data_IF_191137422450
#
_entry.id   IF_191137422450
#
_cell.length_a   1.000
_cell.length_b   1.000
_cell.length_c   1.000
_cell.angle_alpha   90.00
_cell.angle_beta   90.00
_cell.angle_gamma   90.00
#
_symmetry.space_group_name_H-M   'P 1'
#
loop_
_entity.id
_entity.type
_entity.pdbx_description
1 polymer ?
#
# COMPACT_ATOMS: atom_id res chain seq x y z
N UNK A 1 22.17 19.99 1.35
CA UNK A 1 23.34 19.21 1.57
C UNK A 1 23.04 17.92 1.69
N UNK A 2 23.22 16.83 0.99
CA UNK A 2 22.82 15.91 0.62
C UNK A 2 23.60 14.98 2.52
N UNK A 3 22.59 14.08 3.14
CA UNK A 3 22.44 13.55 4.27
C UNK A 3 23.43 12.09 3.62
N UNK A 4 24.78 12.32 4.93
CA UNK A 4 25.31 11.29 4.37
C UNK A 4 25.11 10.44 5.06
N UNK A 5 24.27 9.53 4.62
CA UNK A 5 23.67 8.04 5.41
C UNK A 5 25.33 7.43 5.33
N UNK A 6 25.19 6.85 6.74
CA UNK A 6 26.67 6.83 7.46
C UNK A 6 26.73 5.08 7.70
N UNK A 7 25.89 4.58 6.21
CA UNK A 7 25.73 2.83 6.40
C UNK A 7 26.22 2.01 5.16
N UNK A 8 27.12 1.51 4.92
CA UNK A 8 26.91 -0.04 4.13
C UNK A 8 26.25 -0.39 3.76
N UNK A 9 24.43 -0.42 4.09
CA UNK A 9 22.97 -0.75 3.91
C UNK A 9 22.91 -0.20 2.10
N UNK A 10 22.07 -0.98 1.62
CA UNK A 10 21.59 -1.00 0.28
C UNK A 10 20.53 -0.12 0.93
N UNK A 11 20.70 0.71 -0.10
CA UNK A 11 19.30 2.13 0.41
C UNK A 11 18.22 1.27 -0.42
N UNK A 12 18.15 0.64 -1.31
CA UNK A 12 16.49 0.34 -2.04
C UNK A 12 16.96 -1.03 -2.39
N UNK A 13 16.27 -2.33 -2.56
CA UNK A 13 16.22 -3.67 -3.11
C UNK A 13 14.98 -3.78 -3.26
N UNK A 14 14.48 -4.88 -4.19
CA UNK A 14 13.54 -5.86 -4.23
C UNK A 14 13.15 -6.60 -3.64
N UNK A 15 11.67 -6.82 -2.98
CA UNK A 15 11.62 -7.87 -1.86
C UNK A 15 10.72 -8.80 -2.95
N UNK A 16 9.27 -8.75 -3.84
CA UNK A 16 8.54 -9.63 -4.40
C UNK A 16 7.38 -9.36 -5.11
N UNK A 17 7.48 -10.10 -5.93
CA UNK A 17 6.54 -9.08 -7.36
C UNK A 17 5.48 -10.97 -7.52
N UNK A 18 4.17 -10.21 -7.53
CA UNK A 18 3.42 -11.53 -8.11
C UNK A 18 2.28 -10.37 -9.30
N UNK A 19 2.75 -11.15 -10.55
CA UNK A 19 2.13 -10.48 -11.88
C UNK A 19 0.37 -10.75 -11.26
N UNK A 20 -0.17 -11.31 -10.73
CA UNK A 20 -1.36 -11.42 -10.06
C UNK A 20 -2.17 -13.01 -11.55
N UNK A 21 -3.41 -13.11 -11.72
CA UNK A 21 -3.81 -14.27 -12.42
C UNK A 21 -4.25 -13.37 -13.45
N UNK A 22 -4.01 -13.78 -14.98
CA UNK A 22 -4.63 -13.25 -16.47
C UNK A 22 -6.21 -13.76 -16.53
N UNK A 23 -7.76 -12.94 -16.74
CA UNK A 23 -8.40 -13.27 -16.62
C UNK A 23 -8.68 -14.20 -18.10
N UNK A 24 -9.21 -15.41 -18.31
CA UNK A 24 -9.24 -16.12 -19.78
C UNK A 24 -9.90 -15.03 -20.42
N UNK A 25 -10.99 -14.05 -20.22
CA UNK A 25 -11.63 -13.55 -20.68
C UNK A 25 -11.47 -11.65 -20.57
N UNK A 26 -10.62 -11.20 -21.51
CA UNK A 26 -10.42 -9.57 -21.54
C UNK A 26 -11.24 -8.98 -21.70
N UNK A 27 -11.53 -8.07 -20.65
CA UNK A 27 -12.73 -7.10 -21.09
C UNK A 27 -13.30 -6.43 -22.75
N UNK A 28 -11.81 -5.57 -22.81
CA UNK A 28 -12.00 -5.35 -24.38
C UNK A 28 -12.49 -6.24 -25.50
N UNK A 29 -12.19 -7.91 -25.08
CA UNK A 29 -12.61 -8.75 -25.97
C UNK A 29 -13.61 -9.28 -26.47
N UNK A 30 -14.86 -8.83 -25.06
CA UNK A 30 -16.34 -9.09 -24.66
C UNK A 30 -17.32 -8.43 -25.95
N UNK A 31 -17.88 -9.34 -26.61
CA UNK A 31 -18.89 -9.41 -26.67
C UNK A 31 -20.22 -9.22 -26.80
N UNK A 32 -20.86 -8.20 -26.51
CA UNK A 32 -21.96 -8.03 -25.15
C UNK A 32 -23.13 -8.77 -26.01
N UNK A 33 -23.00 -8.65 -26.83
CA UNK A 33 -24.65 -9.55 -27.57
C UNK A 33 -24.28 -11.40 -27.59
N UNK A 34 -23.19 -11.54 -27.57
CA UNK A 34 -22.46 -12.89 -27.32
C UNK A 34 -22.27 -13.15 -25.74
N UNK A 35 -22.59 -12.57 -25.19
CA UNK A 35 -22.19 -13.67 -23.55
C UNK A 35 -23.98 -14.07 -23.33
N UNK A 36 -22.84 -15.68 -22.98
CA UNK A 36 -24.15 -16.13 -22.50
C UNK A 36 -24.19 -16.75 -20.95
N UNK A 37 -22.99 -16.71 -20.67
CA UNK A 37 -22.66 -17.37 -19.25
C UNK A 37 -21.69 -16.07 -18.89
N UNK A 38 -21.39 -16.27 -17.13
CA UNK A 38 -20.73 -15.78 -16.61
C UNK A 38 -18.84 -16.14 -17.21
N UNK A 39 -18.68 -17.14 -17.48
CA UNK A 39 -17.53 -18.05 -18.26
C UNK A 39 -17.44 -17.23 -19.62
N UNK A 40 -18.05 -16.22 -20.33
CA UNK A 40 -17.81 -15.27 -21.20
C UNK A 40 -17.52 -13.96 -20.91
N UNK A 41 -17.30 -13.75 -19.61
CA UNK A 41 -16.64 -12.43 -18.96
C UNK A 41 -15.64 -12.50 -18.36
N UNK A 42 -15.14 -11.49 -17.88
CA UNK A 42 -13.73 -11.63 -17.01
C UNK A 42 -13.85 -11.45 -15.41
N UNK A 43 -13.32 -12.44 -15.03
CA UNK A 43 -13.22 -12.87 -13.85
C UNK A 43 -13.15 -11.91 -12.70
N UNK A 44 -12.01 -11.16 -13.26
CA UNK A 44 -11.40 -9.86 -12.27
C UNK A 44 -11.70 -8.58 -12.79
N UNK A 45 -12.30 -7.62 -12.24
CA UNK A 45 -12.74 -6.63 -12.60
C UNK A 45 -12.49 -5.54 -11.76
N UNK A 46 -11.68 -4.44 -11.44
CA UNK A 46 -11.40 -3.39 -10.81
C UNK A 46 -11.82 -3.05 -9.43
N UNK A 47 -12.91 -3.58 -8.90
CA UNK A 47 -13.29 -3.60 -7.43
C UNK A 47 -13.25 -4.81 -7.05
N UNK A 48 -12.85 -6.12 -7.77
CA UNK A 48 -12.81 -7.57 -7.50
C UNK A 48 -13.86 -8.73 -7.84
N UNK A 49 -14.05 -9.60 -7.65
CA UNK A 49 -14.08 -10.68 -8.57
C UNK A 49 -15.91 -11.06 -8.88
N UNK A 50 -16.03 -11.64 -10.11
CA UNK A 50 -16.97 -11.68 -10.48
C UNK A 50 -18.15 -12.41 -9.20
N UNK A 51 -19.09 -11.89 -8.96
CA UNK A 51 -20.04 -12.60 -7.97
C UNK A 51 -20.54 -13.64 -8.68
N UNK A 52 -20.65 -15.47 -8.11
CA UNK A 52 -21.14 -16.15 -8.63
C UNK A 52 -22.62 -16.65 -9.09
N UNK A 53 -23.04 -15.77 -8.42
CA UNK A 53 -25.02 -15.49 -8.14
C UNK A 53 -25.24 -14.19 -8.95
N UNK A 54 -24.09 -13.06 -9.52
CA UNK A 54 -24.83 -12.07 -9.61
C UNK A 54 -24.50 -12.18 -11.11
N UNK A 55 -24.59 -13.25 -12.40
CA UNK A 55 -24.93 -13.18 -12.98
C UNK A 55 -26.56 -13.20 -13.83
N UNK A 56 -26.88 -12.89 -14.83
CA UNK A 56 -28.21 -13.14 -15.06
C UNK A 56 -28.16 -12.76 -16.44
N UNK A 57 -28.85 -13.96 -17.22
CA UNK A 57 -29.03 -13.86 -18.61
C UNK A 57 -30.67 -13.71 -18.88
N UNK A 58 -30.86 -12.07 -19.13
CA UNK A 58 -31.92 -12.05 -19.21
C UNK A 58 -32.86 -11.63 -21.04
N UNK A 59 -33.83 -11.18 -21.13
CA UNK A 59 -34.31 -11.55 -22.48
C UNK A 59 -33.91 -10.32 -23.55
N UNK A 60 -34.16 -9.30 -22.59
CA UNK A 60 -33.14 -8.08 -23.39
C UNK A 60 -31.92 -7.90 -23.39
N UNK A 61 -31.45 -8.64 -22.59
CA UNK A 61 -29.70 -8.75 -22.03
C UNK A 61 -28.97 -9.26 -20.95
N UNK A 62 -28.13 -8.65 -20.27
CA UNK A 62 -27.55 -9.50 -19.01
C UNK A 62 -27.34 -8.62 -18.45
N UNK A 63 -27.34 -9.11 -16.64
CA UNK A 63 -26.14 -8.45 -15.73
C UNK A 63 -25.29 -9.20 -15.07
N UNK A 64 -24.44 -8.25 -14.85
CA UNK A 64 -23.25 -9.18 -13.98
C UNK A 64 -23.03 -8.49 -12.82
N UNK A 65 -22.50 -8.85 -11.90
CA UNK A 65 -21.71 -8.27 -11.05
C UNK A 65 -20.08 -8.46 -10.28
N UNK A 66 -19.53 -7.56 -10.08
CA UNK A 66 -18.37 -8.07 -9.54
C UNK A 66 -17.98 -7.20 -8.30
N UNK A 67 -18.18 -8.28 -7.20
CA UNK A 67 -17.95 -7.51 -5.64
C UNK A 67 -16.39 -7.47 -4.90
N UNK A 68 -16.12 -6.56 -4.28
CA UNK A 68 -15.01 -6.25 -3.70
C UNK A 68 -14.78 -7.07 -2.67
N UNK A 69 -13.76 -6.89 -1.99
CA UNK A 69 -13.58 -7.92 -0.64
C UNK A 69 -14.15 -6.79 0.56
N UNK A 70 -14.47 -5.85 0.76
CA UNK A 70 -14.70 -5.06 1.57
C UNK A 70 -16.60 -5.32 1.33
N UNK A 71 -17.45 -4.95 2.59
CA UNK A 71 -19.09 -5.12 2.74
C UNK A 71 -19.33 -3.97 2.01
N UNK A 72 -20.63 -4.91 0.63
CA UNK A 72 -20.96 -4.42 0.05
C UNK A 72 -20.63 -3.09 -0.85
N UNK A 73 -19.49 -3.23 -1.35
CA UNK A 73 -18.53 -2.35 -2.47
C UNK A 73 -18.77 -3.41 -3.53
N UNK A 74 -19.78 -2.97 -4.85
CA UNK A 74 -19.95 -3.54 -6.23
C UNK A 74 -19.96 -2.73 -7.35
N UNK A 75 -19.73 -3.20 -8.38
CA UNK A 75 -19.68 -2.79 -9.76
C UNK A 75 -20.70 -3.81 -10.71
N UNK A 76 -21.46 -3.29 -10.51
CA UNK A 76 -22.81 -4.06 -11.33
C UNK A 76 -22.93 -3.14 -12.76
N UNK A 77 -22.91 -4.18 -13.78
CA UNK A 77 -22.89 -3.88 -14.80
C UNK A 77 -24.57 -4.29 -15.78
N UNK A 78 -25.36 -3.57 -16.64
CA UNK A 78 -26.26 -4.46 -17.37
C UNK A 78 -25.56 -4.04 -18.89
N UNK A 79 -25.73 -4.90 -20.26
CA UNK A 79 -26.35 -4.80 -21.21
C UNK A 79 -27.68 -4.64 -21.62
N UNK A 80 -28.15 -4.07 -22.30
CA UNK A 80 -29.16 -3.89 -23.23
C UNK A 80 -29.02 -4.19 -24.47
N UNK A 81 -29.69 -5.14 -25.01
CA UNK A 81 -29.54 -5.14 -26.56
C UNK A 81 -30.25 -4.20 -27.69
N UNK A 82 -31.55 -3.52 -26.61
CA UNK A 82 -32.08 -2.65 -27.53
C UNK A 82 -32.00 -1.86 -25.93
N UNK A 83 -30.79 -0.79 -26.34
CA UNK A 83 -30.86 0.24 -26.87
C UNK A 83 -29.50 -0.09 -28.04
N UNK A 84 -28.93 -1.08 -27.37
CA UNK A 84 -27.20 -1.27 -27.99
C UNK A 84 -26.45 -0.81 -26.40
N UNK A 85 -26.32 -0.89 -25.32
CA UNK A 85 -25.96 0.30 -24.40
C UNK A 85 -25.76 -0.76 -23.23
N UNK A 86 -24.51 -0.49 -22.80
CA UNK A 86 -24.22 -0.41 -21.20
C UNK A 86 -24.40 0.06 -20.24
N UNK A 87 -25.46 -0.16 -19.39
CA UNK A 87 -25.55 0.69 -17.77
C UNK A 87 -24.22 -0.06 -16.66
N UNK A 88 -23.87 0.85 -16.47
CA UNK A 88 -22.58 0.62 -14.91
C UNK A 88 -22.72 1.10 -13.85
N UNK A 89 -23.09 0.54 -12.96
CA UNK A 89 -23.23 1.69 -11.60
C UNK A 89 -22.03 0.66 -10.54
N UNK A 90 -21.60 2.08 -9.18
CA UNK A 90 -20.87 1.37 -8.30
C UNK A 90 -21.58 2.08 -7.03
N UNK A 91 -21.67 0.56 -6.68
CA UNK A 91 -22.25 1.17 -5.13
C UNK A 91 -21.20 0.25 -4.30
N UNK A 92 -21.23 0.96 -3.02
CA UNK A 92 -20.71 1.46 -1.68
C UNK A 92 -21.22 1.52 -0.45
N UNK A 93 -21.60 0.54 0.48
CA UNK A 93 -22.34 0.21 1.39
C UNK A 93 -23.57 0.96 1.26
N UNK A 94 -24.14 0.19 0.10
CA UNK A 94 -25.56 0.80 -0.41
C UNK A 94 -26.00 2.11 -1.14
N UNK A 95 -24.90 2.78 -1.14
CA UNK A 95 -24.84 4.12 -1.71
C UNK A 95 -24.17 4.32 -3.01
N UNK A 96 -25.00 4.91 -4.08
CA UNK A 96 -24.30 4.85 -5.06
C UNK A 96 -23.03 5.87 -5.11
N UNK A 97 -22.04 5.17 -5.78
CA UNK A 97 -20.86 6.06 -6.18
C UNK A 97 -20.07 6.58 -7.22
N UNK A 98 -21.13 5.66 -8.47
CA UNK A 98 -20.87 6.43 -9.34
C UNK A 98 -21.55 5.64 -10.56
N UNK A 99 -21.94 6.24 -11.61
CA UNK A 99 -22.86 5.70 -12.61
C UNK A 99 -22.36 6.07 -14.38
N UNK A 100 -23.03 5.60 -15.19
CA UNK A 100 -22.90 5.70 -16.73
C UNK A 100 -23.91 4.76 -17.45
N UNK A 101 -23.87 5.32 -18.41
CA UNK A 101 -24.51 4.57 -19.56
C UNK A 101 -23.70 5.07 -20.84
N UNK A 102 -23.51 3.84 -21.43
CA UNK A 102 -22.63 4.20 -22.62
C UNK A 102 -22.97 3.23 -23.62
N UNK A 103 -23.11 3.89 -24.93
CA UNK A 103 -23.22 2.59 -26.35
C UNK A 103 -22.27 1.62 -26.21
N UNK A 104 -22.91 0.64 -26.68
CA UNK A 104 -22.03 -0.95 -26.45
C UNK A 104 -20.59 -1.18 -27.85
N UNK A 105 -20.82 -0.43 -28.39
CA UNK A 105 -19.54 -0.28 -29.18
C UNK A 105 -18.44 0.41 -28.88
N UNK A 106 -18.30 0.81 -27.63
CA UNK A 106 -17.24 1.30 -27.33
C UNK A 106 -16.10 0.15 -26.18
N UNK A 107 -17.10 -1.12 -25.52
CA UNK A 107 -16.62 -1.80 -25.04
C UNK A 107 -16.89 -2.06 -23.65
N UNK A 108 -16.79 -3.01 -23.20
CA UNK A 108 -17.00 -3.33 -21.40
C UNK A 108 -15.92 -2.09 -20.93
N UNK A 109 -14.47 -2.62 -21.45
CA UNK A 109 -13.50 -1.77 -21.02
C UNK A 109 -13.97 -0.33 -20.34
N UNK A 110 -14.21 0.61 -21.60
CA UNK A 110 -14.46 2.38 -21.86
C UNK A 110 -15.68 1.94 -21.07
N UNK A 111 -16.31 1.54 -20.94
CA UNK A 111 -18.00 1.59 -20.05
C UNK A 111 -17.03 1.76 -18.57
N UNK A 112 -16.89 0.63 -18.19
CA UNK A 112 -15.94 0.75 -16.57
C UNK A 112 -15.35 1.76 -16.48
N UNK A 113 -14.05 2.08 -17.28
CA UNK A 113 -13.29 3.58 -17.21
C UNK A 113 -13.87 4.25 -17.04
N UNK A 114 -14.96 4.33 -17.51
CA UNK A 114 -15.90 5.98 -17.64
C UNK A 114 -16.91 6.17 -16.37
N UNK A 115 -16.94 5.39 -15.46
CA UNK A 115 -17.61 5.12 -14.46
C UNK A 115 -16.11 5.70 -12.92
N UNK A 116 -15.05 5.20 -13.88
CA UNK A 116 -13.52 5.67 -12.89
C UNK A 116 -12.92 6.75 -13.55
N UNK A 117 -13.03 7.20 -14.58
CA UNK A 117 -13.01 8.42 -15.16
C UNK A 117 -12.92 9.57 -14.61
N UNK A 118 -13.75 10.10 -13.91
CA UNK A 118 -13.63 11.09 -12.65
C UNK A 118 -12.66 11.01 -11.71
N UNK A 119 -12.02 10.12 -11.62
CA UNK A 119 -10.99 9.93 -10.45
C UNK A 119 -11.41 8.44 -9.43
N UNK A 120 -10.74 8.28 -8.55
CA UNK A 120 -11.04 7.11 -7.81
C UNK A 120 -11.87 8.02 -6.66
N UNK A 121 -13.50 6.98 -6.51
CA UNK A 121 -14.31 7.82 -6.11
C UNK A 121 -13.94 8.23 -4.56
N UNK A 122 -13.87 8.86 -3.74
CA UNK A 122 -13.89 9.59 -2.46
C UNK A 122 -14.91 8.95 -1.43
N UNK A 123 -16.10 8.71 -1.95
CA UNK A 123 -16.67 7.07 -0.94
C UNK A 123 -16.32 6.36 -0.77
N UNK A 124 -15.39 6.09 -1.81
CA UNK A 124 -15.01 4.26 -1.55
C UNK A 124 -13.45 4.14 -0.57
N UNK A 125 -12.60 5.49 -1.13
CA UNK A 125 -11.54 6.10 0.20
C UNK A 125 -11.47 5.69 1.23
N UNK A 126 -12.80 6.78 1.55
CA UNK A 126 -13.35 6.97 2.96
C UNK A 126 -13.48 5.74 3.91
N UNK A 127 -14.57 5.14 2.97
CA UNK A 127 -14.99 3.90 3.22
C UNK A 127 -13.95 2.64 3.71
N UNK A 128 -13.19 2.56 2.78
CA UNK A 128 -11.70 1.34 2.59
C UNK A 128 -11.03 2.08 3.92
N UNK A 129 -10.64 3.61 4.17
CA UNK A 129 -9.96 3.94 5.22
C UNK A 129 -10.93 3.73 6.58
N UNK A 130 -12.31 4.01 6.64
CA UNK A 130 -12.27 3.21 7.64
C UNK A 130 -12.97 2.02 8.37
N UNK A 131 -12.93 1.19 7.18
CA UNK A 131 -13.12 -0.15 7.11
C UNK A 131 -11.77 -1.22 7.35
N UNK A 132 -10.48 -0.44 7.02
CA UNK A 132 -9.16 -1.54 7.10
C UNK A 132 -8.67 -0.36 8.67
N UNK A 133 -8.86 0.82 9.14
CA UNK A 133 -8.47 1.20 10.22
C UNK A 133 -9.09 0.81 11.64
N UNK A 134 -10.35 0.43 11.46
CA UNK A 134 -11.00 -0.31 12.52
C UNK A 134 -10.50 -1.31 12.45
N UNK A 135 -9.53 -2.16 11.65
CA UNK A 135 -9.22 -3.85 11.56
C UNK A 135 -7.71 -3.61 12.02
N UNK A 136 -6.95 -2.91 11.91
CA UNK A 136 -5.81 -2.57 11.66
C UNK A 136 -5.32 -1.41 12.53
N UNK A 137 -3.96 -1.98 13.16
CA UNK A 137 -3.37 -0.60 13.38
C UNK A 137 -2.46 0.22 12.33
N UNK A 138 -3.28 1.11 11.70
CA UNK A 138 -2.27 1.66 10.27
C UNK A 138 -2.73 3.18 10.22
N UNK A 139 -2.26 3.90 9.54
CA UNK A 139 -2.79 5.27 8.88
C UNK A 139 -3.41 5.19 7.46
N UNK A 140 -4.22 5.91 7.01
CA UNK A 140 -4.82 5.74 6.03
C UNK A 140 -4.44 6.88 5.07
N UNK A 141 -4.20 7.19 4.35
CA UNK A 141 -3.81 8.73 3.47
C UNK A 141 -4.82 9.18 2.54
N UNK A 142 -6.26 9.84 2.75
CA UNK A 142 -7.17 9.88 1.98
C UNK A 142 -6.66 10.71 1.00
N UNK A 143 -7.00 9.89 -0.34
CA UNK A 143 -6.87 10.48 -2.03
C UNK A 143 -7.52 12.13 -1.89
N UNK A 144 -7.21 13.00 -2.11
CA UNK A 144 -7.47 13.96 -2.93
C UNK A 144 -7.57 14.40 -4.25
N UNK A 145 -8.35 15.64 -5.11
CA UNK A 145 -8.46 15.93 -6.21
C UNK A 145 -7.17 16.42 -7.29
N UNK A 146 -6.38 16.85 -5.53
CA UNK A 146 -4.66 17.58 -6.10
C UNK A 146 -3.66 16.42 -6.16
N UNK A 147 -4.10 14.59 -5.46
CA UNK A 147 -3.10 13.67 -5.46
C UNK A 147 -3.37 13.12 -7.14
N UNK A 148 -2.40 12.40 -7.85
CA UNK A 148 -2.05 11.49 -8.78
C UNK A 148 -2.33 10.03 -8.42
N UNK A 149 -3.34 9.39 -8.87
CA UNK A 149 -4.03 8.37 -8.66
C UNK A 149 -3.54 7.12 -9.98
N UNK A 150 -2.84 6.37 -9.21
CA UNK A 150 -2.31 5.05 -10.30
C UNK A 150 -3.59 4.41 -10.76
N UNK A 151 -3.98 4.12 -12.09
CA UNK A 151 -5.06 3.10 -12.35
C UNK A 151 -4.94 2.16 -13.35
N UNK A 152 -4.23 1.08 -13.23
CA UNK A 152 -4.13 0.08 -14.69
C UNK A 152 -5.41 -1.08 -14.54
N UNK A 153 -5.74 -0.96 -16.30
CA UNK A 153 -6.89 -1.51 -16.75
C UNK A 153 -6.54 -3.21 -16.89
N UNK A 154 -7.31 -4.26 -16.28
CA UNK A 154 -8.00 -4.20 -15.33
C UNK A 154 -8.18 -4.06 -13.93
N UNK A 155 -7.38 -4.25 -13.47
CA UNK A 155 -7.20 -3.84 -12.01
C UNK A 155 -7.84 -3.30 -11.03
N UNK A 156 -7.79 -1.76 -11.47
CA UNK A 156 -8.35 -0.38 -10.70
C UNK A 156 -7.61 0.15 -10.73
N UNK A 157 -7.44 1.38 -8.98
CA UNK A 157 -6.51 2.23 -8.75
C UNK A 157 -5.96 1.41 -7.80
N UNK A 158 -4.50 1.62 -7.56
CA UNK A 158 -3.63 1.35 -6.76
C UNK A 158 -3.54 1.72 -6.02
N UNK A 159 -3.02 0.96 -4.49
CA UNK A 159 -2.74 1.48 -3.12
C UNK A 159 -1.16 1.02 -2.92
N UNK A 160 -0.79 1.89 -1.84
CA UNK A 160 0.89 1.33 -1.71
C UNK A 160 0.41 1.45 0.02
N UNK A 161 0.65 0.66 0.09
CA UNK A 161 0.74 0.07 1.95
C UNK A 161 2.39 0.03 2.43
N UNK A 162 2.53 0.97 2.67
CA UNK A 162 4.52 1.08 4.01
C UNK A 162 4.30 0.90 4.87
N UNK A 163 5.08 -0.59 5.13
CA UNK A 163 5.80 -1.21 6.36
C UNK A 163 6.79 -0.70 6.81
N UNK A 164 6.74 -0.15 7.74
CA UNK A 164 8.12 0.54 8.74
C UNK A 164 9.05 -0.32 9.14
N UNK A 165 10.03 -1.39 9.22
CA UNK A 165 10.24 -2.34 9.62
C UNK A 165 11.75 -2.32 10.58
N UNK A 166 12.14 -2.91 11.52
CA UNK A 166 13.07 -3.34 12.26
C UNK A 166 13.80 -4.14 11.15
N UNK A 167 15.24 -3.45 11.27
CA UNK A 167 16.15 -4.04 10.32
C UNK A 167 16.60 -5.46 10.15
N UNK A 168 16.45 -6.50 11.56
CA UNK A 168 16.33 -7.64 11.59
C UNK A 168 15.05 -8.69 11.31
N UNK A 169 14.15 -7.54 10.93
CA UNK A 169 12.56 -8.36 10.53
C UNK A 169 12.93 -8.38 8.91
N UNK A 170 13.27 -7.65 8.31
CA UNK A 170 13.47 -7.54 6.54
C UNK A 170 13.44 -8.67 6.14
N UNK A 171 14.38 -9.50 6.69
CA UNK A 171 14.63 -11.03 5.94
C UNK A 171 13.42 -11.78 6.22
N UNK A 172 12.30 -11.87 7.03
CA UNK A 172 11.66 -13.15 7.31
C UNK A 172 10.16 -12.11 6.48
N UNK A 173 10.05 -10.72 6.85
CA UNK A 173 9.01 -10.46 5.52
C UNK A 173 9.34 -10.63 3.98
N UNK A 174 10.30 -10.40 3.93
CA UNK A 174 10.61 -10.59 2.62
C UNK A 174 10.31 -12.03 1.94
N UNK A 175 10.94 -12.99 2.83
CA UNK A 175 9.96 -14.75 2.71
C UNK A 175 9.09 -14.24 2.68
N UNK A 176 8.16 -14.20 3.85
CA UNK A 176 6.74 -13.88 3.69
C UNK A 176 6.38 -13.65 2.55
N UNK A 177 6.97 -12.67 2.32
CA UNK A 177 6.25 -11.55 0.79
C UNK A 177 6.39 -12.77 -0.32
N UNK A 178 7.67 -12.90 -0.57
CA UNK A 178 8.06 -13.92 -1.69
C UNK A 178 7.12 -15.15 -1.83
N UNK A 179 6.89 -16.08 -0.51
CA UNK A 179 6.00 -17.09 -0.33
C UNK A 179 4.58 -16.93 -0.82
N UNK A 180 4.19 -14.94 -0.20
CA UNK A 180 2.56 -14.49 -0.58
C UNK A 180 2.60 -14.49 -2.31
N UNK A 181 3.35 -14.00 -2.85
CA UNK A 181 3.50 -14.00 -4.17
C UNK A 181 3.33 -15.33 -5.17
N UNK A 182 4.62 -16.18 -4.98
CA UNK A 182 4.15 -17.87 -4.95
C UNK A 182 3.12 -18.37 -5.10
N UNK A 183 1.95 -17.77 -4.42
CA UNK A 183 0.71 -18.63 -3.70
C UNK A 183 -0.23 -17.90 -4.36
N UNK A 184 -0.18 -16.38 -4.68
CA UNK A 184 -0.91 -15.74 -5.28
C UNK A 184 -1.60 -15.27 -4.07
N UNK A 185 -2.36 -13.63 -4.32
CA UNK A 185 -3.49 -12.85 -3.36
C UNK A 185 -4.27 -12.72 -4.18
N UNK A 186 -4.93 -13.86 -4.04
CA UNK A 186 -6.29 -14.00 -4.70
C UNK A 186 -6.41 -13.96 -6.41
N UNK A 187 -5.53 -14.23 -7.18
CA UNK A 187 -4.88 -13.49 -8.01
C UNK A 187 -4.69 -12.11 -8.32
N UNK A 188 -4.73 -11.17 -7.53
CA UNK A 188 -4.33 -10.05 -7.40
C UNK A 188 -2.76 -9.40 -7.38
N UNK A 189 -2.38 -8.90 -9.16
CA UNK A 189 -1.20 -8.32 -8.48
C UNK A 189 -0.75 -8.00 -7.79
N UNK A 190 0.65 -7.67 -6.87
CA UNK A 190 1.21 -7.01 -6.14
C UNK A 190 2.74 -7.34 -6.36
N UNK A 191 3.70 -6.35 -5.70
CA UNK A 191 4.83 -5.95 -5.94
C UNK A 191 5.65 -4.68 -4.82
N UNK A 192 6.30 -5.41 -4.26
CA UNK A 192 6.89 -4.81 -2.85
C UNK A 192 8.62 -4.15 -3.36
N UNK A 193 8.53 -3.34 -2.82
CA UNK A 193 10.14 -2.73 -2.38
C UNK A 193 10.44 -2.80 -1.38
N UNK A 194 11.74 -2.61 -0.42
CA UNK A 194 12.34 -2.40 0.73
C UNK A 194 13.13 -0.72 0.63
N UNK A 195 13.19 0.29 0.99
CA UNK A 195 13.87 1.55 0.98
C UNK A 195 14.37 1.68 2.58
N UNK A 196 15.36 2.07 2.51
CA UNK A 196 15.69 3.13 3.67
C UNK A 196 15.69 4.38 3.37
N UNK A 197 14.32 5.09 4.30
CA UNK A 197 14.21 6.20 4.17
C UNK A 197 14.25 7.20 5.33
N UNK A 198 13.86 8.26 4.83
CA UNK A 198 14.46 9.23 6.49
C UNK A 198 12.62 9.66 6.45
N UNK A 199 12.69 9.45 8.15
CA UNK A 199 11.62 10.43 9.33
C UNK A 199 12.25 11.40 9.75
N UNK A 200 11.82 12.42 10.09
CA UNK A 200 11.92 13.70 10.82
C UNK A 200 10.76 13.19 12.02
N UNK A 201 11.25 13.31 13.53
CA UNK A 201 9.98 13.12 14.45
C UNK A 201 10.66 14.48 15.05
N UNK A 202 9.56 15.44 15.40
CA UNK A 202 8.82 16.71 15.98
C UNK A 202 8.14 16.16 17.57
N UNK A 203 8.88 16.34 18.43
CA UNK A 203 8.22 16.59 19.78
C UNK A 203 8.41 18.02 20.60
N UNK A 204 6.63 18.11 21.15
CA UNK A 204 6.62 19.13 21.82
C UNK A 204 7.35 19.71 23.05
N UNK A 205 7.04 21.00 23.05
CA UNK A 205 7.88 21.03 24.18
C UNK A 205 7.01 20.83 25.92
N UNK A 206 7.50 20.42 26.83
CA UNK A 206 7.04 19.94 28.33
C UNK A 206 7.12 21.05 28.67
N UNK A 207 6.52 21.02 30.09
CA UNK A 207 6.15 22.10 31.16
C UNK A 207 7.21 23.34 31.20
N UNK A 208 8.32 22.89 31.12
CA UNK A 208 9.46 23.70 31.37
C UNK A 208 10.83 24.28 30.61
N UNK A 209 10.15 24.06 29.16
CA UNK A 209 10.83 24.13 27.72
C UNK A 209 11.73 22.77 27.26
N UNK A 210 11.55 21.70 28.01
CA UNK A 210 12.29 20.74 28.17
C UNK A 210 11.21 19.70 26.95
N UNK A 211 12.13 18.89 26.00
CA UNK A 211 11.52 17.79 25.07
C UNK A 211 10.33 17.12 26.22
N UNK A 212 9.28 16.93 25.72
CA UNK A 212 7.85 16.32 26.33
C UNK A 212 8.38 14.72 26.80
N UNK A 213 9.56 14.14 25.67
CA UNK A 213 10.35 12.66 25.59
C UNK A 213 11.84 12.93 26.34
N UNK A 214 12.42 12.44 27.05
CA UNK A 214 13.78 12.52 26.97
C UNK A 214 14.68 12.28 25.89
N UNK A 215 15.70 12.76 25.53
CA UNK A 215 16.14 12.60 24.35
C UNK A 215 17.22 11.83 24.25
N UNK A 216 17.38 10.72 24.74
CA UNK A 216 18.40 9.74 24.81
C UNK A 216 17.48 8.66 25.05
N UNK A 217 15.97 8.90 25.57
CA UNK A 217 15.10 7.31 25.83
C UNK A 217 14.81 7.67 25.06
N UNK A 218 13.95 8.68 23.80
CA UNK A 218 13.69 8.68 22.86
C UNK A 218 14.54 8.52 21.53
N UNK A 219 15.71 8.44 21.70
CA UNK A 219 16.98 7.86 21.00
C UNK A 219 16.98 6.32 20.97
N UNK A 220 17.19 5.86 21.96
CA UNK A 220 17.37 4.39 22.17
C UNK A 220 15.71 3.81 22.11
N UNK A 221 14.93 4.47 22.36
CA UNK A 221 13.33 3.81 21.39
C UNK A 221 13.39 3.65 19.91
N UNK A 222 13.86 5.12 19.54
CA UNK A 222 13.98 4.37 17.87
C UNK A 222 14.83 3.86 17.26
N UNK A 223 16.16 3.08 17.82
CA UNK A 223 16.96 2.46 17.82
C UNK A 223 16.07 0.90 17.76
N UNK A 224 15.58 0.47 19.23
CA UNK A 224 14.95 -0.25 19.55
C UNK A 224 14.19 -0.62 18.45
N UNK A 225 13.15 0.09 18.19
CA UNK A 225 11.96 -0.01 17.07
C UNK A 225 12.85 -0.50 15.60
N UNK A 226 14.04 0.82 14.83
CA UNK A 226 14.65 0.39 13.65
C UNK A 226 15.59 -0.45 13.41
N UNK A 227 16.51 -0.41 14.30
CA UNK A 227 17.68 -1.61 14.38
C UNK A 227 18.89 -0.63 13.54
N UNK A 228 18.65 1.00 14.14
CA UNK A 228 19.19 1.84 13.11
C UNK A 228 19.21 3.01 13.86
N UNK A 229 20.76 3.69 13.76
CA UNK A 229 20.97 4.69 14.65
C UNK A 229 20.30 5.67 13.95
N UNK A 230 19.75 6.77 14.86
CA UNK A 230 19.29 8.49 14.55
C UNK A 230 20.70 9.09 13.35
N UNK A 231 20.37 9.65 12.80
CA UNK A 231 21.26 10.59 11.76
C UNK A 231 21.45 11.94 12.70
N UNK A 232 21.61 11.92 13.39
CA UNK A 232 20.94 13.33 14.21
C UNK A 232 20.49 12.95 15.93
N UNK A 233 21.08 13.83 16.46
CA UNK A 233 20.55 13.62 17.96
C UNK A 233 19.23 14.67 18.11
N UNK A 234 18.16 13.99 19.10
CA UNK A 234 17.38 15.65 19.48
C UNK A 234 17.91 16.82 19.69
N UNK A 235 17.34 17.66 18.64
CA UNK A 235 18.08 19.26 18.98
C UNK A 235 16.74 20.10 18.59
N UNK A 236 16.79 21.34 18.71
CA UNK A 236 15.61 22.38 19.25
C UNK A 236 15.77 22.83 17.87
N UNK A 237 14.74 23.03 17.41
CA UNK A 237 14.48 23.85 16.05
C UNK A 237 13.27 24.62 15.70
N UNK A 238 13.27 25.47 15.05
CA UNK A 238 12.01 26.41 14.60
C UNK A 238 11.44 25.42 13.85
N UNK A 239 10.32 25.23 14.08
CA UNK A 239 9.37 24.39 12.39
C UNK A 239 8.83 25.19 11.55
N UNK A 240 8.03 25.04 10.74
CA UNK A 240 7.32 25.98 9.67
C UNK A 240 6.56 27.28 9.84
N UNK A 241 5.90 26.79 11.25
CA UNK A 241 4.76 27.87 11.54
C UNK A 241 5.30 28.46 12.87
N UNK A 242 6.76 28.77 12.89
CA UNK A 242 7.38 29.56 13.77
C UNK A 242 7.66 29.04 15.59
N UNK A 243 6.95 27.88 15.40
CA UNK A 243 7.30 26.86 16.38
C UNK A 243 8.06 26.40 17.02
N UNK A 244 8.65 26.73 18.45
CA UNK A 244 9.88 25.72 18.92
C UNK A 244 9.60 24.15 18.94
N UNK A 245 10.35 23.58 17.88
CA UNK A 245 10.42 21.94 18.17
C UNK A 245 11.38 21.24 18.32
N UNK A 246 11.23 20.02 19.02
CA UNK A 246 12.44 19.07 19.44
C UNK A 246 12.47 18.05 18.20
N UNK A 247 13.53 18.14 17.52
CA UNK A 247 13.67 17.27 16.26
C UNK A 247 14.91 16.87 15.89
N UNK A 248 13.95 15.21 15.47
CA UNK A 248 15.61 13.96 15.58
C UNK A 248 15.01 13.49 13.68
N UNK A 249 16.01 13.43 12.91
CA UNK A 249 16.51 12.82 11.82
C UNK A 249 16.93 11.33 12.07
N UNK A 250 15.61 10.58 11.66
CA UNK A 250 16.13 8.96 12.15
C UNK A 250 15.97 8.16 10.23
N UNK A 251 16.93 7.28 10.30
CA UNK A 251 16.58 6.52 9.26
C UNK A 251 15.78 5.55 9.72
N UNK A 252 15.24 4.76 8.49
CA UNK A 252 14.35 3.83 9.03
C UNK A 252 14.11 2.82 7.58
N UNK A 253 14.00 1.32 7.30
CA UNK A 253 13.86 0.73 6.42
C UNK A 253 11.97 0.65 6.17
N UNK A 254 11.48 0.73 5.14
CA UNK A 254 9.72 0.49 4.94
C UNK A 254 9.91 -0.24 3.92
N UNK A 255 8.91 -0.99 3.96
CA UNK A 255 8.98 -2.12 3.18
C UNK A 255 7.33 -2.00 1.84
N UNK A 256 7.12 -1.06 1.16
CA UNK A 256 6.28 -0.71 0.07
C UNK A 256 5.85 -1.54 -0.68
N UNK A 257 4.67 -1.93 -0.06
CA UNK A 257 3.92 -2.96 -0.95
C UNK A 257 2.63 -2.31 -1.93
N UNK A 258 2.64 -2.46 -3.22
CA UNK A 258 1.69 -1.61 -4.40
C UNK A 258 1.00 -2.65 -4.96
N UNK A 259 -0.39 -2.17 -4.64
CA UNK A 259 -1.91 -3.33 -4.55
C UNK A 259 -2.94 -2.68 -5.64
N UNK A 260 -2.93 -3.99 -6.39
CA UNK A 260 -4.61 -3.26 -6.60
C UNK A 260 -5.96 -2.71 -5.45
N UNK A 261 -6.61 -1.66 -5.42
CA UNK A 261 -7.64 -1.55 -4.09
C UNK A 261 -8.43 -2.63 -3.80
N UNK A 262 -8.85 -3.47 -4.69
CA UNK A 262 -9.34 -4.73 -4.41
C UNK A 262 -8.95 -5.76 -3.86
N UNK A 263 -7.60 -5.67 -4.02
CA UNK A 263 -6.33 -6.71 -3.37
C UNK A 263 -6.11 -6.27 -2.02
N UNK A 264 -6.50 -4.78 -1.58
CA UNK A 264 -5.81 -4.22 -0.33
C UNK A 264 -5.63 -4.84 1.54
N UNK A 265 -7.75 -5.61 1.02
CA UNK A 265 -8.41 -5.68 2.34
C UNK A 265 -7.31 -7.27 2.25
N UNK A 266 -7.24 -8.12 1.47
CA UNK A 266 -6.75 -9.20 1.17
C UNK A 266 -4.86 -9.73 1.83
N UNK A 267 -4.44 -8.50 1.50
CA UNK A 267 -3.08 -7.80 1.57
C UNK A 267 -2.79 -7.83 2.96
N UNK A 268 -3.82 -6.90 3.38
CA UNK A 268 -3.34 -6.86 5.08
C UNK A 268 -4.07 -7.40 5.73
N UNK A 269 -4.72 -8.70 5.59
CA UNK A 269 -5.52 -9.80 6.39
C UNK A 269 -3.95 -10.59 6.37
N UNK A 270 -3.06 -11.08 4.87
CA UNK A 270 -2.42 -11.74 4.71
C UNK A 270 -1.39 -11.50 5.91
N UNK A 271 -0.65 -10.10 6.21
CA UNK A 271 0.35 -9.19 6.40
C UNK A 271 -0.39 -9.58 7.95
N UNK A 272 -0.92 -9.14 8.66
CA UNK A 272 -1.53 -9.65 9.68
C UNK A 272 -1.73 -11.35 10.40
N UNK A 273 -1.96 -11.88 9.48
CA UNK A 273 -2.11 -13.24 9.76
C UNK A 273 -0.38 -13.58 9.70
N UNK A 274 0.31 -13.09 8.97
CA UNK A 274 1.76 -13.12 9.03
C UNK A 274 2.48 -12.34 10.34
N UNK A 275 1.87 -11.32 11.25
CA UNK A 275 2.92 -11.02 12.31
C UNK A 275 3.39 -9.54 11.97
N UNK A 276 2.65 -8.99 10.84
CA UNK A 276 3.57 -7.78 9.92
C UNK A 276 2.97 -6.84 9.94
N UNK A 277 1.80 -6.51 10.09
CA UNK A 277 0.46 -5.86 10.42
C UNK A 277 -0.14 -6.14 12.01
N UNK A 278 -0.52 -5.31 12.99
CA UNK A 278 -1.11 -4.87 13.95
C UNK A 278 -2.56 -5.33 13.47
N UNK A 279 -2.85 -5.87 14.82
CA UNK A 279 -4.55 -5.41 14.10
C UNK A 279 -4.62 -4.32 15.78
N UNK A 280 -6.04 -4.06 15.17
CA UNK A 280 -6.62 -2.53 15.88
C UNK A 280 -6.34 -2.40 17.71
N UNK A 281 -7.15 -4.10 17.92
CA UNK A 281 -7.01 -4.06 19.57
C UNK A 281 -5.43 -4.31 19.68
N UNK A 282 -4.81 -4.64 19.12
CA UNK A 282 -3.25 -4.99 19.48
C UNK A 282 -2.56 -3.95 20.21
N UNK A 283 -1.59 -4.01 21.21
CA UNK A 283 -0.32 -3.04 21.10
C UNK A 283 0.37 -3.12 19.96
N UNK A 284 0.08 -1.54 18.93
CA UNK A 284 1.12 -1.36 17.92
C UNK A 284 2.28 -0.77 17.96
N UNK A 285 3.06 -0.85 17.12
CA UNK A 285 4.35 0.37 17.53
C UNK A 285 3.68 1.73 18.18
N UNK A 286 4.65 2.49 18.23
CA UNK A 286 4.48 3.98 18.03
C UNK A 286 4.07 4.68 17.00
N UNK A 287 4.00 5.94 16.96
CA UNK A 287 3.63 6.95 15.85
C UNK A 287 4.31 6.54 15.22
N UNK A 288 6.06 6.62 15.49
CA UNK A 288 7.03 6.84 14.85
C UNK A 288 7.06 5.63 14.09
N UNK A 289 6.80 4.11 13.77
CA UNK A 289 6.79 3.09 13.22
C UNK A 289 5.27 2.57 12.84
N UNK A 290 4.24 3.12 12.53
CA UNK A 290 2.85 2.86 12.47
C UNK A 290 2.65 2.75 11.01
N UNK A 291 2.73 1.76 10.38
CA UNK A 291 2.03 1.40 9.08
C UNK A 291 0.97 2.08 8.56
N UNK A 292 1.24 2.37 6.89
CA UNK A 292 0.14 3.72 6.41
C UNK A 292 -0.48 3.14 5.05
N UNK A 293 -1.43 3.41 4.43
CA UNK A 293 -1.91 2.99 3.45
C UNK A 293 -2.26 4.45 2.30
N UNK A 294 -1.34 4.54 1.60
CA UNK A 294 -1.57 5.95 0.44
C UNK A 294 -2.46 5.56 -0.99
N UNK A 295 -2.67 6.58 -1.59
CA UNK A 295 -2.77 6.40 -3.28
C UNK A 295 -1.45 5.67 -4.05
N UNK A 296 -1.68 4.84 -4.53
CA UNK A 296 -0.47 4.65 -5.74
C UNK A 296 -0.51 6.12 -6.54
N UNK A 297 0.88 6.22 -6.80
CA UNK A 297 0.95 7.22 -7.87
C UNK A 297 1.48 9.16 -6.90
N UNK A 298 1.04 8.68 -5.69
CA UNK A 298 1.23 9.96 -4.98
C UNK A 298 2.29 10.62 -4.86
N UNK A 299 3.61 9.77 -5.04
CA UNK A 299 4.90 9.60 -5.06
C UNK A 299 5.38 10.89 -6.19
N UNK A 300 4.24 11.19 -7.15
CA UNK A 300 4.34 11.77 -8.12
C UNK A 300 4.62 13.67 -7.23
N UNK A 301 3.49 13.88 -6.66
CA UNK A 301 2.88 15.02 -6.38
C UNK A 301 3.70 15.12 -4.92
N UNK A 302 3.53 14.49 -3.72
CA UNK A 302 3.79 14.54 -2.56
C UNK A 302 4.98 13.78 -2.23
N UNK A 303 5.73 14.72 -1.48
CA UNK A 303 7.44 14.22 -1.57
C UNK A 303 7.41 14.00 0.28
N UNK A 304 6.47 14.03 1.24
CA UNK A 304 6.12 13.93 2.59
C UNK A 304 4.35 13.34 2.96
N UNK A 305 4.94 12.29 4.14
CA UNK A 305 2.90 12.20 4.87
C UNK A 305 4.17 12.94 6.37
N UNK A 306 3.09 13.73 7.38
CA UNK A 306 2.68 13.20 8.40
C UNK A 306 1.69 12.87 9.20
N UNK A 307 2.28 12.21 10.58
CA UNK A 307 1.16 11.78 11.23
C UNK A 307 1.54 12.20 12.82
N UNK A 308 0.37 12.81 14.15
CA UNK A 308 0.76 12.54 15.07
C UNK A 308 -0.53 11.69 16.00
N UNK A 309 0.61 11.75 16.98
CA UNK A 309 -0.22 10.59 18.09
C UNK A 309 -1.52 11.26 18.53
N UNK A 310 -2.03 10.43 19.32
CA UNK A 310 -3.64 11.62 19.75
C UNK A 310 -3.51 12.59 20.91
N UNK A 311 -2.07 12.47 22.00
CA UNK A 311 -1.78 13.46 22.47
C UNK A 311 -1.40 14.67 21.68
N UNK A 312 -0.73 14.99 20.54
CA UNK A 312 -0.39 15.85 19.44
C UNK A 312 1.20 16.09 20.46
N UNK A 313 2.16 14.90 20.65
CA UNK A 313 3.19 15.48 21.65
C UNK A 313 4.25 14.76 20.67
N UNK A 314 3.97 13.75 19.76
CA UNK A 314 5.08 13.34 18.53
C UNK A 314 4.56 13.27 17.32
N UNK A 315 5.15 14.22 16.41
CA UNK A 315 4.91 14.42 14.91
C UNK A 315 5.59 13.44 14.24
N UNK A 316 5.61 12.58 13.48
CA UNK A 316 6.28 11.68 12.33
C UNK A 316 6.02 11.99 11.14
N UNK A 317 7.09 13.03 10.32
CA UNK A 317 6.98 12.90 8.53
C UNK A 317 8.07 12.65 8.01
N UNK A 318 7.40 11.24 7.45
CA UNK A 318 8.16 9.81 6.76
C UNK A 318 8.03 10.96 5.22
N UNK A 319 9.61 10.83 4.50
CA UNK A 319 9.84 11.38 3.45
C UNK A 319 9.64 9.79 2.24
N UNK A 320 8.78 9.87 1.31
CA UNK A 320 8.32 9.23 0.42
C UNK A 320 9.09 9.31 -0.79
N UNK A 321 9.41 7.69 -1.14
CA UNK A 321 10.29 7.80 -2.28
C UNK A 321 10.21 7.57 -3.43
N UNK A 322 10.67 8.45 -4.59
CA UNK A 322 10.07 8.91 -5.77
C UNK A 322 9.89 7.13 -6.22
N UNK A 323 8.72 7.29 -7.45
CA UNK A 323 8.47 6.37 -8.04
C UNK A 323 9.75 4.94 -8.69
N UNK A 324 9.45 4.07 -8.46
CA UNK A 324 10.84 2.64 -8.99
C UNK A 324 10.84 3.39 -10.41
N UNK A 325 12.23 3.80 -10.82
CA UNK A 325 12.73 3.91 -12.24
C UNK A 325 12.41 2.09 -13.06
N UNK A 326 11.89 2.90 -14.17
CA UNK A 326 11.69 1.72 -14.93
C UNK A 326 12.28 0.49 -15.18
N UNK A 327 13.58 0.83 -14.97
CA UNK A 327 14.84 -0.72 -15.10
C UNK A 327 14.64 -1.63 -13.58
N UNK A 328 14.69 -0.31 -12.50
CA UNK A 328 14.23 -1.64 -11.69
C UNK A 328 13.15 -1.96 -11.21
N UNK A 329 12.04 -1.95 -12.13
CA UNK A 329 10.82 -2.78 -12.14
C UNK A 329 11.20 -3.90 -13.46
N UNK A 330 11.73 -3.49 -14.61
CA UNK A 330 12.37 -4.38 -15.14
C UNK A 330 13.27 -5.57 -14.76
N UNK A 331 14.03 -5.41 -13.33
CA UNK A 331 14.91 -6.29 -12.90
C UNK A 331 14.18 -7.37 -12.20
N UNK A 332 13.47 -6.59 -11.34
CA UNK A 332 12.43 -7.94 -11.13
C UNK A 332 11.58 -8.31 -11.85
N UNK A 333 11.47 -7.83 -13.03
CA UNK A 333 10.48 -8.99 -14.52
C UNK A 333 11.60 -9.68 -14.78
N UNK A 334 12.89 -9.67 -14.48
CA UNK A 334 13.55 -10.56 -15.47
C UNK A 334 14.16 -11.97 -13.81
N UNK A 335 14.34 -11.48 -12.73
CA UNK A 335 14.67 -12.41 -11.69
C UNK A 335 13.21 -12.75 -11.02
N UNK A 336 12.16 -12.30 -11.26
CA UNK A 336 10.58 -13.60 -11.12
C UNK A 336 10.88 -14.76 -12.24
N UNK A 337 11.36 -14.82 -12.68
CA UNK A 337 11.39 -15.66 -13.94
C UNK A 337 12.25 -16.89 -14.06
N UNK A 338 13.73 -16.26 -12.88
CA UNK A 338 14.58 -17.20 -13.03
C UNK A 338 13.89 -18.82 -11.48
N UNK A 339 13.72 -20.27 -12.15
CA UNK A 339 13.27 -20.74 -10.83
C UNK A 339 14.86 -21.26 -10.35
N UNK A 340 15.14 -21.57 -8.76
CA UNK A 340 16.06 -21.62 -7.89
C UNK A 340 17.30 -20.50 -7.68
N UNK A 341 16.95 -19.75 -6.67
CA UNK A 341 17.98 -19.22 -5.94
C UNK A 341 17.23 -18.20 -4.89
N UNK A 342 17.84 -18.06 -3.68
CA UNK A 342 17.16 -16.72 -2.80
C UNK A 342 17.18 -15.64 -3.57
N UNK A 343 16.05 -15.44 -3.93
CA UNK A 343 16.18 -13.64 -4.73
C UNK A 343 17.33 -12.57 -4.68
N UNK A 344 17.35 -11.62 -5.41
CA UNK A 344 18.52 -10.51 -4.80
C UNK A 344 17.92 -9.81 -3.74
N UNK A 345 16.98 -9.80 -3.64
CA UNK A 345 15.80 -8.64 -2.62
C UNK A 345 16.07 -9.59 -0.77
N UNK A 346 16.03 -11.09 -1.13
CA UNK A 346 16.60 -11.85 0.27
C UNK A 346 18.10 -11.54 0.56
N UNK A 347 19.24 -11.64 -0.35
CA UNK A 347 20.43 -11.39 0.07
C UNK A 347 20.46 -10.07 0.30
N UNK A 348 20.10 -9.20 -0.29
CA UNK A 348 20.18 -8.26 0.47
C UNK A 348 19.32 -7.41 1.89
N UNK A 349 18.55 -7.99 1.87
CA UNK A 349 18.08 -8.37 3.43
C UNK A 349 18.82 -8.75 4.48
N UNK A 350 19.29 -10.01 4.10
CA UNK A 350 20.39 -10.80 5.04
C UNK A 350 21.25 -9.40 5.11
N UNK A 351 22.22 -8.87 4.46
CA UNK A 351 23.55 -8.24 4.54
C UNK A 351 22.97 -6.99 5.16
N UNK A 352 21.86 -6.87 5.24
CA UNK A 352 21.17 -5.28 5.80
C UNK A 352 21.43 -5.99 7.35
N UNK A 353 20.57 -7.04 7.79
CA UNK A 353 20.35 -7.44 9.01
C UNK A 353 21.67 -7.68 9.65
N UNK A 354 22.47 -8.62 9.27
CA UNK A 354 23.99 -8.54 9.71
C UNK A 354 24.79 -7.28 9.72
N UNK A 355 24.78 -6.55 8.40
CA UNK A 355 25.48 -4.88 8.92
C UNK A 355 25.07 -4.49 10.64
N UNK A 356 23.26 -4.38 9.92
CA UNK A 356 22.68 -3.72 11.34
C UNK A 356 22.95 -4.29 12.70
N UNK A 357 23.40 -5.40 13.01
CA UNK A 357 23.79 -6.12 14.33
C UNK A 357 25.40 -6.24 14.84
N UNK A 358 26.02 -5.67 13.62
CA UNK A 358 27.29 -5.91 13.32
C UNK A 358 27.29 -4.18 14.46
N UNK A 359 26.99 -3.38 13.67
CA UNK A 359 27.10 -2.20 14.41
C UNK A 359 26.53 -1.84 15.76
N UNK A 360 25.18 -2.47 16.07
CA UNK A 360 24.31 -2.07 17.42
C UNK A 360 25.69 -3.07 18.39
N UNK A 361 26.30 -4.50 17.92
CA UNK A 361 27.27 -4.87 18.75
C UNK A 361 27.83 -4.20 19.00
N UNK A 362 29.07 -3.50 18.52
CA UNK A 362 29.60 -2.38 18.42
C UNK A 362 29.67 -1.30 19.50
N UNK A 363 28.47 -0.83 19.47
CA UNK A 363 28.10 0.09 20.66
C UNK A 363 27.43 -0.40 21.78
N UNK A 364 27.39 -1.86 22.19
CA UNK A 364 26.93 -2.25 23.46
C UNK A 364 25.38 -2.57 23.11
N UNK A 365 24.60 -2.36 22.29
CA UNK A 365 23.16 -2.07 22.32
C UNK A 365 22.55 -3.40 21.45
N UNK A 366 23.41 -4.32 22.05
CA UNK A 366 22.50 -5.59 21.22
C UNK A 366 21.80 -6.42 22.30
N UNK A 367 20.14 -5.68 21.59
CA UNK A 367 18.87 -6.34 22.26
C UNK A 367 18.82 -6.46 21.34
N UNK A 368 18.34 -8.60 21.87
CA UNK A 368 17.01 -9.53 20.93
C UNK A 368 16.24 -9.02 20.90
N UNK A 369 15.50 -9.39 19.96
CA UNK A 369 13.94 -9.74 19.89
C UNK A 369 13.66 -10.79 20.09
N UNK A 370 12.94 -10.94 20.98
CA UNK A 370 12.01 -12.26 21.71
C UNK A 370 11.10 -12.29 20.59
#
# INVERSE_FOLDING_TARGET
MEPLMPTGLPPRFPVARCPGSENAVRARDVRPELVRSRKDLPERFVLGFLDEEGFALEEDGWTAVWKGAMPDVRLRCRYFRAPNVYQVEQTVRGESAGWCRMPARFGLDRAVQTVLGSGFQPVLDREAAGFLSERYRLRYVPWDDRMHSMVCFPDGAFRILALPVHCALLENLTRFLADLARKGLRGFPFFAFAELTLRVIDCSEGGDGEPAADPVDLGLEVIGQTGILPADYLAKEEAEDGSEVWRMRAPAYAVFVSVPFAGLPDLCAALAKGGFLPRAEEPGPGVPMTPFVYPGGMELSLKTVSFEDSEGAVRTTWMIPPPLPVEFVRQVQQDGNDEAGPGPGLAQAELVRKTSREILKGLGLDARPD
#
